data_IF_457562914650
#
_entry.id   IF_457562914650
#
_cell.length_a   1.000
_cell.length_b   1.000
_cell.length_c   1.000
_cell.angle_alpha   90.00
_cell.angle_beta   90.00
_cell.angle_gamma   90.00
#
_symmetry.space_group_name_H-M   'P 1'
#
loop_
_entity.id
_entity.type
_entity.pdbx_description
1 polymer ?
#
# COMPACT_ATOMS: atom_id res chain seq x y z
N UNK A 1 -6.29 3.04 -17.05
CA UNK A 1 -5.46 3.83 -16.07
C UNK A 1 -6.53 5.81 -15.92
N UNK A 2 -6.17 6.26 -16.56
CA UNK A 2 -6.92 7.60 -16.60
C UNK A 2 -8.40 7.47 -16.01
N UNK A 3 -9.38 6.40 -16.39
CA UNK A 3 -10.79 6.32 -15.98
C UNK A 3 -10.52 5.92 -14.39
N UNK A 4 -9.59 5.15 -14.12
CA UNK A 4 -9.18 4.97 -12.72
C UNK A 4 -9.31 5.86 -12.02
N UNK A 5 -8.16 6.86 -12.24
CA UNK A 5 -7.93 7.86 -11.62
C UNK A 5 -9.50 8.57 -11.60
N UNK A 6 -10.00 9.52 -12.57
CA UNK A 6 -10.67 9.58 -12.40
C UNK A 6 -12.17 9.35 -11.51
N UNK A 7 -12.41 7.99 -11.95
CA UNK A 7 -13.24 7.74 -10.98
C UNK A 7 -13.25 7.75 -8.79
N UNK A 8 -11.45 7.85 -9.26
CA UNK A 8 -10.79 8.09 -7.35
C UNK A 8 -11.61 9.72 -7.25
N UNK A 9 -11.03 10.74 -7.93
CA UNK A 9 -11.29 12.10 -7.45
C UNK A 9 -13.12 11.92 -7.89
N UNK A 10 -13.69 11.48 -8.14
CA UNK A 10 -15.66 11.39 -8.24
C UNK A 10 -15.69 10.65 -7.08
N UNK A 11 -15.04 9.45 -6.39
CA UNK A 11 -15.42 9.11 -5.36
C UNK A 11 -15.15 10.12 -4.31
N UNK A 12 -13.96 10.67 -4.19
CA UNK A 12 -13.56 11.50 -3.09
C UNK A 12 -14.04 12.91 -3.49
N UNK A 13 -14.59 13.56 -4.08
CA UNK A 13 -15.52 14.47 -4.11
C UNK A 13 -17.33 14.48 -3.57
N UNK A 14 -17.69 12.80 -3.74
CA UNK A 14 -18.72 12.23 -3.17
C UNK A 14 -19.13 12.08 -1.79
N UNK A 15 -17.66 11.75 -1.93
CA UNK A 15 -17.59 11.61 -0.17
C UNK A 15 -17.91 12.94 0.99
N UNK A 16 -16.92 14.26 0.08
CA UNK A 16 -16.86 15.32 0.46
C UNK A 16 -18.24 15.83 0.66
N UNK A 17 -19.51 15.30 -0.29
CA UNK A 17 -20.69 16.04 -0.50
C UNK A 17 -21.27 15.46 1.03
N UNK A 18 -21.06 13.94 1.11
CA UNK A 18 -21.42 13.27 1.72
C UNK A 18 -21.55 13.78 3.38
N UNK A 19 -19.79 14.21 4.03
CA UNK A 19 -19.41 14.59 4.96
C UNK A 19 -19.87 16.31 5.26
N UNK A 20 -20.17 16.82 4.27
CA UNK A 20 -20.60 18.41 4.45
C UNK A 20 -21.93 18.61 4.86
N UNK A 21 -22.87 17.08 4.12
CA UNK A 21 -24.44 17.66 4.26
C UNK A 21 -25.21 16.20 5.17
N UNK A 22 -24.96 15.63 5.17
CA UNK A 22 -25.63 14.34 5.98
C UNK A 22 -24.84 13.97 7.21
N UNK A 23 -23.64 13.20 7.15
CA UNK A 23 -22.70 13.23 7.64
C UNK A 23 -21.91 14.10 8.97
N UNK A 24 -22.39 15.66 8.75
CA UNK A 24 -21.76 15.75 9.41
C UNK A 24 -22.04 16.42 11.25
N UNK A 25 -20.83 16.59 12.46
CA UNK A 25 -21.54 16.62 13.54
C UNK A 25 -21.07 17.82 14.09
N UNK A 26 -22.13 18.62 13.92
CA UNK A 26 -22.23 19.92 14.55
C UNK A 26 -21.27 20.46 13.68
N UNK A 27 -20.83 22.31 13.83
CA UNK A 27 -20.04 22.81 12.89
C UNK A 27 -18.74 22.41 12.52
N UNK A 28 -18.00 21.31 12.99
CA UNK A 28 -16.78 20.95 12.41
C UNK A 28 -17.17 19.70 10.89
N UNK A 29 -16.46 20.09 10.32
CA UNK A 29 -16.53 18.72 8.93
C UNK A 29 -15.82 17.50 9.73
N UNK A 30 -16.43 16.86 10.18
CA UNK A 30 -15.98 15.32 10.41
C UNK A 30 -17.26 14.78 11.10
N UNK A 31 -17.05 13.54 10.84
CA UNK A 31 -18.57 12.27 11.43
C UNK A 31 -18.77 12.32 13.21
N UNK A 32 -19.68 11.63 12.93
CA UNK A 32 -20.01 11.52 14.59
C UNK A 32 -18.88 10.39 14.60
N UNK A 33 -18.33 10.07 16.39
CA UNK A 33 -17.27 9.31 16.87
C UNK A 33 -17.61 8.08 17.06
N UNK A 34 -17.22 7.24 16.42
CA UNK A 34 -17.49 5.75 16.78
C UNK A 34 -17.18 5.22 18.29
N UNK A 35 -19.02 4.46 18.76
CA UNK A 35 -19.52 3.98 20.07
C UNK A 35 -17.94 3.11 20.51
N UNK A 36 -17.65 3.97 21.69
CA UNK A 36 -16.57 2.93 22.86
C UNK A 36 -16.30 1.38 22.08
N UNK A 37 -17.88 0.62 22.02
CA UNK A 37 -17.97 -1.08 21.91
C UNK A 37 -17.60 -1.15 20.32
N UNK A 38 -17.07 -0.41 19.55
CA UNK A 38 -16.81 -1.05 18.07
C UNK A 38 -15.11 -0.59 18.14
N UNK A 39 -14.87 0.19 18.90
CA UNK A 39 -12.96 0.72 19.01
C UNK A 39 -12.52 -0.65 19.05
N UNK A 40 -11.51 -0.63 17.83
CA UNK A 40 -10.43 -2.05 18.24
C UNK A 40 -9.40 -1.81 19.20
N UNK A 41 -9.50 -3.03 20.29
CA UNK A 41 -8.81 -3.05 21.32
C UNK A 41 -7.17 -2.58 21.09
N UNK A 42 -6.73 -1.91 22.07
CA UNK A 42 -5.16 -1.81 22.10
C UNK A 42 -4.60 -3.21 22.32
N UNK A 43 -2.98 -3.90 21.39
CA UNK A 43 -2.34 -4.66 21.81
C UNK A 43 -1.81 -4.78 23.08
N UNK A 44 -1.93 -5.33 24.16
CA UNK A 44 -0.64 -5.00 25.25
C UNK A 44 -0.12 -3.83 25.58
N UNK A 45 -1.41 -3.62 25.37
CA UNK A 45 -0.58 -1.84 26.23
C UNK A 45 0.13 -1.00 25.18
N UNK A 46 0.45 -1.26 23.92
CA UNK A 46 0.90 -0.74 23.03
C UNK A 46 0.12 0.08 22.00
N UNK A 47 1.08 1.16 21.42
CA UNK A 47 -0.31 2.25 20.99
C UNK A 47 -0.46 0.79 19.18
N UNK A 48 0.10 -0.26 18.85
CA UNK A 48 -0.60 -0.91 18.25
C UNK A 48 -1.93 -1.50 18.53
N UNK A 49 -2.99 -1.47 17.49
CA UNK A 49 -4.42 -1.78 17.48
C UNK A 49 -4.06 -3.38 17.30
N UNK A 50 -5.59 -4.38 17.10
CA UNK A 50 -5.82 -5.08 16.17
C UNK A 50 -5.92 -5.36 15.06
N UNK A 51 -5.55 -4.16 14.47
CA UNK A 51 -5.86 -3.77 13.11
C UNK A 51 -4.70 -4.63 12.48
N UNK A 52 -3.54 -3.69 13.36
CA UNK A 52 -2.13 -4.75 12.67
C UNK A 52 -2.47 -5.95 12.42
N UNK A 53 -3.28 -7.22 13.71
CA UNK A 53 -3.07 -8.29 13.51
C UNK A 53 -3.95 -8.64 12.32
N UNK A 54 -4.90 -8.02 11.85
CA UNK A 54 -5.53 -8.17 10.88
C UNK A 54 -5.01 -8.07 8.95
N UNK A 55 -4.09 -6.70 9.56
CA UNK A 55 -3.43 -6.58 8.14
C UNK A 55 -2.29 -7.44 8.16
N UNK A 56 -1.70 -8.30 8.88
CA UNK A 56 -1.17 -9.28 8.81
C UNK A 56 -1.58 -10.25 8.22
N UNK A 57 -2.38 -10.29 9.12
CA UNK A 57 -3.57 -11.87 8.58
C UNK A 57 -4.12 -11.98 7.33
N UNK A 58 -4.74 -10.45 6.85
CA UNK A 58 -4.81 -10.55 5.19
C UNK A 58 -3.54 -10.49 4.30
N UNK A 59 -2.60 -10.13 4.59
CA UNK A 59 -1.55 -10.04 3.68
C UNK A 59 -0.38 -11.76 3.40
N UNK A 60 -0.99 -12.27 4.52
CA UNK A 60 -0.73 -13.71 4.50
C UNK A 60 -1.84 -14.34 3.87
N UNK A 61 -2.95 -14.07 4.08
CA UNK A 61 -4.37 -14.37 3.18
C UNK A 61 -3.69 -14.39 1.59
N UNK A 62 -3.42 -13.38 1.51
CA UNK A 62 -3.46 -12.44 0.23
C UNK A 62 -2.14 -13.48 -0.46
N UNK A 63 -1.19 -13.81 0.16
CA UNK A 63 0.30 -13.98 -0.54
C UNK A 63 -0.55 -15.70 -0.53
N UNK A 64 -0.67 -16.49 -0.04
CA UNK A 64 -1.95 -17.86 -0.17
C UNK A 64 -2.64 -17.80 -1.48
N UNK A 65 -3.31 -17.12 -1.71
CA UNK A 65 -4.40 -17.35 -2.37
C UNK A 65 -3.45 -16.95 -3.62
N UNK A 66 -2.84 -15.71 -3.73
CA UNK A 66 -1.57 -15.53 -4.93
C UNK A 66 -0.95 -17.16 -5.34
N UNK A 67 -0.07 -17.49 -4.09
CA UNK A 67 0.84 -18.85 -4.83
C UNK A 67 0.50 -20.03 -4.81
N UNK A 68 -0.34 -20.00 -4.23
CA UNK A 68 -1.16 -21.40 -3.65
C UNK A 68 -2.43 -22.13 -4.26
N UNK A 69 -2.92 -20.88 -4.89
CA UNK A 69 -4.45 -20.84 -5.75
C UNK A 69 -4.62 -21.47 -7.48
N UNK A 70 -5.05 -22.00 -7.95
CA UNK A 70 -5.48 -21.83 -9.07
C UNK A 70 -5.77 -20.38 -9.61
N UNK A 71 -6.71 -20.03 -9.71
CA UNK A 71 -6.94 -18.67 -9.25
C UNK A 71 -5.53 -17.80 -9.42
N UNK A 72 -5.34 -18.04 -8.16
CA UNK A 72 -4.19 -17.02 -7.93
C UNK A 72 -3.34 -17.11 -9.07
N UNK A 73 -3.01 -17.79 -10.03
CA UNK A 73 -2.07 -18.77 -10.57
C UNK A 73 -2.37 -17.79 -12.28
N UNK A 74 -3.66 -18.22 -11.94
CA UNK A 74 -4.35 -17.21 -13.32
C UNK A 74 -4.25 -15.78 -13.38
N UNK A 75 -4.49 -15.33 -12.36
CA UNK A 75 -4.37 -14.00 -12.22
C UNK A 75 -3.03 -13.70 -12.13
N UNK A 76 -2.09 -14.15 -11.97
CA UNK A 76 -0.82 -13.71 -12.44
C UNK A 76 0.07 -14.02 -13.37
N UNK A 77 -0.78 -14.93 -14.15
CA UNK A 77 -0.40 -15.15 -15.69
C UNK A 77 -0.77 -13.90 -16.41
N UNK A 78 -2.57 -13.57 -16.02
CA UNK A 78 -2.80 -12.29 -16.66
C UNK A 78 -2.23 -11.15 -16.75
N UNK A 79 -1.87 -10.90 -15.36
CA UNK A 79 -0.57 -9.76 -15.42
C UNK A 79 0.54 -9.69 -16.02
N UNK A 80 1.46 -10.84 -16.39
CA UNK A 80 2.20 -11.42 -17.02
C UNK A 80 2.56 -10.98 -18.33
N UNK A 81 0.89 -11.49 -19.10
CA UNK A 81 0.71 -11.74 -20.41
C UNK A 81 0.22 -11.60 -20.95
N UNK A 82 -0.93 -10.73 -20.83
CA UNK A 82 -2.42 -10.84 -21.75
C UNK A 82 -2.46 -11.38 -22.52
N UNK A 83 -1.84 -11.16 -23.71
CA UNK A 83 -2.20 -11.75 -25.34
C UNK A 83 -1.98 -13.28 -24.57
N UNK A 84 -0.69 -13.92 -24.56
CA UNK A 84 -0.68 -15.18 -24.12
C UNK A 84 -1.57 -16.20 -23.19
N UNK A 85 -2.14 -15.29 -21.87
CA UNK A 85 -3.08 -16.03 -21.29
C UNK A 85 -4.30 -16.22 -22.19
N UNK A 86 -4.97 -15.11 -22.89
CA UNK A 86 -5.60 -15.13 -23.84
C UNK A 86 -5.50 -16.47 -24.66
N UNK A 87 -4.50 -16.65 -25.16
CA UNK A 87 -4.23 -17.64 -26.37
C UNK A 87 -4.32 -19.33 -25.41
N UNK A 88 -4.36 -19.38 -23.99
CA UNK A 88 -4.21 -20.25 -23.37
C UNK A 88 -5.71 -20.42 -22.54
N UNK A 89 -6.56 -19.83 -23.11
CA UNK A 89 -8.14 -19.86 -22.72
C UNK A 89 -8.25 -19.21 -21.28
N UNK A 90 -7.64 -18.55 -20.90
CA UNK A 90 -8.29 -17.55 -19.86
C UNK A 90 -9.32 -16.73 -20.30
N UNK A 91 -10.08 -15.75 -19.44
CA UNK A 91 -11.26 -15.47 -19.54
C UNK A 91 -10.64 -13.48 -19.03
N UNK A 92 -9.37 -13.35 -19.60
CA UNK A 92 -8.90 -12.04 -18.88
C UNK A 92 -9.52 -10.86 -18.79
N UNK A 93 -10.27 -10.46 -19.23
CA UNK A 93 -11.93 -9.49 -18.26
C UNK A 93 -11.94 -9.91 -17.60
N UNK A 94 -12.42 -11.42 -17.12
CA UNK A 94 -13.09 -11.52 -15.92
C UNK A 94 -12.01 -11.52 -14.55
N UNK A 95 -10.82 -11.53 -15.06
CA UNK A 95 -9.37 -11.81 -14.11
C UNK A 95 -8.99 -10.29 -14.04
N UNK A 96 -9.65 -9.36 -14.67
CA UNK A 96 -9.07 -8.18 -14.16
C UNK A 96 -10.48 -7.26 -13.43
N UNK A 97 -11.50 -7.34 -13.69
CA UNK A 97 -12.39 -7.15 -12.86
C UNK A 97 -12.85 -7.75 -11.84
N UNK A 98 -12.01 -9.04 -11.51
CA UNK A 98 -11.86 -9.80 -10.43
C UNK A 98 -10.68 -9.07 -9.15
N UNK A 99 -10.09 -8.45 -10.18
CA UNK A 99 -8.28 -7.87 -9.49
C UNK A 99 -9.15 -6.50 -8.70
N UNK A 100 -9.46 -5.72 -9.44
CA UNK A 100 -10.15 -4.44 -9.09
C UNK A 100 -11.37 -5.06 -7.84
N UNK A 101 -11.94 -5.61 -7.93
CA UNK A 101 -12.64 -6.31 -6.71
C UNK A 101 -11.92 -6.61 -5.86
N UNK A 102 -11.24 -7.22 -4.97
CA UNK A 102 -10.10 -7.91 -4.24
C UNK A 102 -9.29 -6.44 -3.96
N UNK A 103 -9.21 -5.80 -4.64
CA UNK A 103 -8.26 -4.73 -4.03
C UNK A 103 -9.08 -3.21 -3.51
N UNK A 104 -10.10 -3.40 -4.40
CA UNK A 104 -11.23 -2.80 -3.42
C UNK A 104 -11.65 -2.99 -2.29
N UNK A 105 -11.99 -4.29 -2.09
CA UNK A 105 -11.87 -5.13 -0.74
C UNK A 105 -11.00 -4.75 0.30
N UNK A 106 -9.96 -5.12 0.06
CA UNK A 106 -8.81 -5.44 0.89
C UNK A 106 -8.52 -3.25 1.33
N UNK A 107 -8.73 -2.50 0.54
CA UNK A 107 -8.41 -0.95 0.58
C UNK A 107 -9.45 -0.83 1.58
N UNK A 108 -10.81 -0.89 1.70
CA UNK A 108 -11.97 -0.93 2.27
C UNK A 108 -12.07 -1.67 3.62
N UNK A 109 -11.35 -2.91 4.00
CA UNK A 109 -10.64 -3.12 4.80
C UNK A 109 -9.55 -2.25 5.89
N UNK A 110 -8.52 -2.48 4.73
CA UNK A 110 -7.63 -0.78 5.63
C UNK A 110 -7.81 0.54 6.22
N UNK A 111 -8.87 0.94 5.44
CA UNK A 111 -9.93 2.22 5.39
C UNK A 111 -10.38 2.02 6.53
N UNK A 112 -11.45 0.87 6.95
CA UNK A 112 -12.24 0.66 8.84
C UNK A 112 -10.98 0.16 9.32
N UNK A 113 -10.00 -0.62 9.32
CA UNK A 113 -8.97 -0.50 10.14
C UNK A 113 -8.31 0.69 10.67
N UNK A 114 -8.14 1.53 10.30
CA UNK A 114 -7.45 2.87 10.36
C UNK A 114 -8.76 3.86 11.29
N UNK A 115 -10.04 3.87 10.69
CA UNK A 115 -11.22 4.55 11.30
C UNK A 115 -11.32 4.11 12.63
N UNK A 116 -11.59 2.57 12.50
CA UNK A 116 -12.01 1.92 13.94
C UNK A 116 -10.54 1.91 15.21
N UNK A 117 -9.62 1.94 14.69
CA UNK A 117 -8.23 1.31 15.66
C UNK A 117 -7.32 2.70 16.19
N UNK A 118 -7.36 3.63 14.81
CA UNK A 118 -6.80 5.44 15.31
C UNK A 118 -7.56 6.63 15.59
N UNK A 119 -8.42 6.66 14.58
CA UNK A 119 -8.97 7.96 14.34
C UNK A 119 -10.32 8.03 15.20
N UNK A 120 -11.22 6.91 15.31
CA UNK A 120 -12.31 6.78 15.65
C UNK A 120 -13.51 8.10 15.21
N UNK A 121 -12.96 9.07 14.17
CA UNK A 121 -13.87 9.44 13.16
C UNK A 121 -13.39 9.85 12.29
N UNK A 122 -13.99 10.08 10.69
CA UNK A 122 -13.70 10.70 9.84
C UNK A 122 -13.56 12.13 9.31
N UNK A 123 -12.60 12.25 8.99
CA UNK A 123 -12.75 13.78 8.53
C UNK A 123 -12.38 13.92 7.06
N UNK A 124 -12.71 14.89 6.03
CA UNK A 124 -12.28 15.44 4.98
C UNK A 124 -11.02 15.58 4.27
N UNK A 125 -10.65 14.41 3.46
CA UNK A 125 -9.49 14.57 2.91
C UNK A 125 -8.40 13.41 4.07
N UNK A 126 -8.80 12.22 4.44
CA UNK A 126 -8.01 12.22 5.61
C UNK A 126 -7.41 11.15 5.29
N UNK A 127 -7.61 10.55 4.02
CA UNK A 127 -7.15 9.30 3.06
C UNK A 127 -6.03 10.06 2.34
N UNK A 128 -5.44 11.25 2.06
CA UNK A 128 -4.78 11.58 1.22
C UNK A 128 -3.60 11.21 0.82
N UNK A 129 -3.13 10.92 -0.09
CA UNK A 129 -2.00 10.35 -0.42
C UNK A 129 -1.70 8.48 -0.61
N UNK A 130 -2.43 8.13 0.72
CA UNK A 130 -2.32 6.93 0.91
C UNK A 130 -1.86 5.79 -0.16
N UNK A 131 -2.79 5.91 -1.33
CA UNK A 131 -3.02 5.00 -2.48
C UNK A 131 -1.62 5.16 -2.92
N UNK A 132 -1.24 5.94 -2.82
CA UNK A 132 0.13 6.27 -3.91
C UNK A 132 1.46 5.71 -3.28
N UNK A 133 1.39 6.17 -1.78
CA UNK A 133 2.50 5.32 -0.49
C UNK A 133 2.35 3.80 -0.80
N UNK A 134 0.90 3.12 -0.77
CA UNK A 134 0.73 2.03 -1.02
C UNK A 134 1.38 1.57 -2.53
N UNK A 135 1.15 2.09 -3.43
CA UNK A 135 2.17 1.63 -4.92
C UNK A 135 2.98 1.62 -4.70
N UNK A 136 3.66 2.35 -4.07
CA UNK A 136 5.12 2.62 -3.86
C UNK A 136 5.72 1.66 -3.20
N UNK A 137 5.38 1.25 -2.01
CA UNK A 137 5.45 0.18 -0.76
C UNK A 137 5.50 -1.37 -2.16
N UNK A 138 4.57 -1.33 -2.22
CA UNK A 138 4.18 -2.59 -3.39
C UNK A 138 5.80 -2.97 -4.41
N UNK A 139 5.92 -2.09 -5.17
CA UNK A 139 7.17 -1.73 -6.35
C UNK A 139 8.08 -2.16 -5.36
N UNK A 140 8.60 -1.57 -4.60
CA UNK A 140 9.64 -1.74 -3.27
C UNK A 140 9.36 -3.14 -2.95
N UNK A 141 8.65 -3.50 -2.86
CA UNK A 141 8.48 -5.61 -2.46
C UNK A 141 7.83 -6.12 -3.93
N UNK A 142 8.23 -5.75 -5.11
CA UNK A 142 8.21 -6.21 -6.55
C UNK A 142 7.36 -7.20 -6.22
N UNK A 143 6.15 -6.90 -6.12
CA UNK A 143 4.47 -7.27 -5.65
C UNK A 143 4.21 -8.54 -5.05
N UNK A 144 4.97 -8.69 -3.88
CA UNK A 144 5.07 -9.98 -3.00
C UNK A 144 4.37 -9.51 -1.80
N UNK A 145 3.43 -9.98 -1.42
CA UNK A 145 2.64 -9.56 -0.45
C UNK A 145 3.25 -9.55 0.72
N UNK A 146 3.89 -10.27 1.36
CA UNK A 146 4.98 -10.90 2.44
C UNK A 146 6.31 -9.52 2.62
N UNK A 147 6.63 -9.50 1.52
CA UNK A 147 7.69 -8.43 1.01
C UNK A 147 7.06 -6.59 1.46
N UNK A 148 5.70 -6.56 0.60
CA UNK A 148 4.87 -5.18 0.87
C UNK A 148 4.99 -5.08 2.02
N UNK A 149 4.69 -6.40 3.19
CA UNK A 149 4.31 -5.79 4.43
C UNK A 149 5.24 -5.59 4.87
N UNK A 150 6.46 -5.80 4.96
CA UNK A 150 7.99 -5.58 5.49
C UNK A 150 8.19 -4.50 5.37
N UNK A 151 7.98 -3.66 4.03
CA UNK A 151 8.56 -2.72 3.43
C UNK A 151 7.12 -1.29 3.89
N UNK A 152 6.06 -2.17 4.15
CA UNK A 152 5.12 -1.21 4.81
C UNK A 152 5.51 -0.83 6.33
N UNK A 153 5.81 -1.63 7.24
CA UNK A 153 5.94 -1.62 8.74
C UNK A 153 7.13 -0.65 8.70
N UNK A 154 8.36 -0.69 7.56
CA UNK A 154 9.30 0.34 7.58
C UNK A 154 8.95 1.18 7.66
N UNK A 155 8.00 1.64 6.44
CA UNK A 155 7.63 2.86 6.08
C UNK A 155 6.85 3.45 7.53
N UNK A 156 5.65 2.84 7.47
CA UNK A 156 5.29 3.15 8.80
C UNK A 156 5.95 3.28 10.08
N UNK A 157 7.06 2.61 10.51
CA UNK A 157 7.90 3.59 11.71
C UNK A 157 9.20 4.79 11.23
N UNK A 158 9.21 4.90 10.16
CA UNK A 158 9.46 6.27 10.03
C UNK A 158 8.34 7.00 9.84
N UNK A 159 7.19 6.63 9.41
CA UNK A 159 6.33 8.21 9.35
C UNK A 159 6.23 8.72 11.27
N UNK A 160 5.63 7.47 11.70
CA UNK A 160 5.51 7.44 13.33
C UNK A 160 7.12 7.92 14.25
N UNK A 161 8.37 7.67 13.35
CA UNK A 161 9.60 8.60 14.14
C UNK A 161 9.64 10.38 13.74
N UNK A 162 9.13 10.37 12.57
CA UNK A 162 8.98 11.84 11.65
C UNK A 162 8.10 12.80 12.82
N UNK A 163 6.58 12.42 13.34
CA UNK A 163 6.16 12.98 13.70
C UNK A 163 6.18 13.17 15.60
N UNK A 164 7.33 11.78 15.88
CA UNK A 164 7.60 12.29 17.27
C UNK A 164 8.84 13.38 17.32
N UNK A 165 9.97 13.12 16.01
CA UNK A 165 10.83 14.02 15.90
C UNK A 165 10.43 15.49 15.52
N UNK A 166 9.30 15.57 14.90
CA UNK A 166 8.17 16.91 14.77
C UNK A 166 7.96 17.35 16.66
N UNK A 167 7.56 16.96 17.05
CA UNK A 167 6.92 16.97 18.33
C UNK A 167 7.74 17.05 19.25
N UNK A 168 8.97 16.87 18.84
CA UNK A 168 10.56 17.49 20.11
C UNK A 168 11.34 18.46 19.20
N UNK A 169 11.21 18.10 18.12
CA UNK A 169 12.20 19.76 17.62
C UNK A 169 11.62 20.91 16.88
N UNK A 170 10.39 20.19 16.73
CA UNK A 170 10.00 21.33 15.67
C UNK A 170 10.22 21.17 14.35
N UNK A 171 10.86 19.82 14.23
CA UNK A 171 11.35 20.16 12.44
C UNK A 171 9.99 19.48 11.78
N UNK A 172 9.63 19.84 10.60
CA UNK A 172 8.18 19.71 10.21
C UNK A 172 8.65 18.33 9.35
N UNK A 173 7.10 17.50 9.38
CA UNK A 173 7.24 15.70 8.98
C UNK A 173 7.67 16.11 7.34
N UNK A 174 7.66 17.28 6.44
CA UNK A 174 8.06 16.72 5.19
C UNK A 174 9.43 16.79 4.82
N UNK A 175 10.18 17.03 6.07
CA UNK A 175 11.42 16.61 5.78
C UNK A 175 11.56 14.53 5.67
N UNK A 176 10.98 14.31 6.19
CA UNK A 176 10.93 12.83 6.21
C UNK A 176 10.04 12.38 5.06
N UNK A 177 9.00 13.35 4.76
CA UNK A 177 8.30 12.18 3.43
C UNK A 177 9.38 12.74 2.18
N UNK A 178 10.45 13.93 1.96
CA UNK A 178 11.29 13.91 1.04
C UNK A 178 12.51 12.78 0.88
N UNK A 179 12.75 12.38 2.37
CA UNK A 179 13.84 11.22 2.55
C UNK A 179 13.06 9.56 2.03
N UNK A 180 11.83 9.39 2.21
CA UNK A 180 10.69 8.46 1.67
C UNK A 180 10.91 8.61 0.03
N UNK A 181 10.57 9.73 -0.21
CA UNK A 181 10.77 9.97 -1.99
C UNK A 181 12.17 9.69 -2.42
N UNK A 182 13.26 9.69 -1.77
CA UNK A 182 14.30 9.74 -1.97
C UNK A 182 14.29 7.59 -2.08
N UNK A 183 13.96 7.37 -1.04
CA UNK A 183 14.22 5.89 -1.11
C UNK A 183 13.17 5.41 -2.11
N UNK A 184 12.53 5.66 -2.23
CA UNK A 184 11.31 5.31 -3.18
C UNK A 184 12.36 5.12 -4.56
N UNK A 185 12.54 6.37 -4.72
CA UNK A 185 13.31 6.28 -6.06
C UNK A 185 14.88 5.57 -6.81
N UNK A 186 15.40 5.54 -5.25
CA UNK A 186 16.31 5.06 -5.32
C UNK A 186 16.23 3.44 -5.56
N UNK A 187 15.49 2.85 -4.61
CA UNK A 187 15.50 1.84 -4.36
C UNK A 187 14.67 0.94 -5.90
N UNK A 188 13.40 2.06 -6.40
CA UNK A 188 12.88 1.78 -7.99
C UNK A 188 14.02 1.43 -8.91
N UNK A 189 14.89 2.87 -8.96
CA UNK A 189 15.92 2.74 -10.21
C UNK A 189 16.90 1.54 -9.88
N UNK A 190 17.27 1.37 -8.68
CA UNK A 190 18.65 0.27 -8.59
C UNK A 190 17.79 -0.96 -8.95
N UNK A 191 16.22 -1.43 -8.80
CA UNK A 191 15.98 -2.52 -9.41
C UNK A 191 15.80 -2.81 -10.82
N UNK A 192 15.22 -1.32 -11.24
CA UNK A 192 15.20 -1.66 -12.55
C UNK A 192 16.70 -1.59 -12.96
N UNK A 193 17.81 -0.79 -12.32
CA UNK A 193 19.19 -1.23 -13.20
C UNK A 193 19.79 -2.43 -13.19
N UNK A 194 19.44 -3.68 -12.06
CA UNK A 194 19.66 -4.72 -11.85
C UNK A 194 18.87 -5.31 -12.75
N UNK A 195 17.91 -5.02 -13.37
CA UNK A 195 16.82 -5.90 -14.95
C UNK A 195 17.57 -5.74 -15.75
N UNK A 196 18.67 -5.11 -16.22
CA UNK A 196 19.05 -3.97 -17.80
C UNK A 196 20.29 -5.42 -18.05
N UNK A 197 20.52 -6.05 -18.81
CA UNK A 197 21.26 -7.41 -19.32
C UNK A 197 22.97 -6.29 -19.41
N UNK A 198 23.04 -5.19 -19.81
CA UNK A 198 24.18 -4.47 -20.11
C UNK A 198 24.70 -4.34 -18.51
N UNK A 199 23.97 -3.86 -17.61
CA UNK A 199 24.36 -3.65 -16.38
C UNK A 199 24.49 -4.82 -15.13
N UNK A 200 24.14 -5.96 -15.68
CA UNK A 200 24.41 -7.46 -15.09
C UNK A 200 26.07 -8.24 -15.68
N UNK A 201 26.00 -7.57 -17.28
CA UNK A 201 27.54 -7.77 -17.43
C UNK A 201 28.64 -7.09 -16.97
N UNK A 202 28.28 -5.62 -16.66
CA UNK A 202 29.67 -4.96 -15.79
C UNK A 202 29.60 -5.28 -14.74
N UNK A 203 28.63 -5.91 -13.64
CA UNK A 203 28.59 -6.18 -12.33
C UNK A 203 29.38 -7.06 -12.91
N UNK A 204 29.07 -8.47 -13.22
CA UNK A 204 29.61 -9.70 -13.33
C UNK A 204 31.24 -9.36 -13.91
N UNK A 205 31.62 -8.70 -14.79
CA UNK A 205 32.75 -8.44 -15.06
C UNK A 205 33.51 -7.42 -13.91
N UNK A 206 33.10 -6.52 -12.89
CA UNK A 206 33.49 -6.35 -11.81
C UNK A 206 34.27 -6.88 -10.59
N UNK A 207 33.06 -7.94 -10.16
CA UNK A 207 33.06 -8.85 -9.64
C UNK A 207 34.11 -10.06 -10.16
N UNK A 208 34.15 -10.27 -11.10
CA UNK A 208 35.18 -11.42 -12.18
C UNK A 208 36.90 -10.95 -11.86
N UNK A 209 36.88 -9.80 -11.97
CA UNK A 209 38.01 -8.86 -12.03
C UNK A 209 38.98 -8.80 -10.38
N UNK A 210 37.73 -8.91 -9.20
CA UNK A 210 37.91 -8.86 -7.89
C UNK A 210 38.45 -10.60 -7.42
N UNK A 211 38.26 -11.00 -8.43
CA UNK A 211 38.48 -12.81 -7.75
C UNK A 211 39.73 -13.23 -9.13
N UNK A 212 40.24 -12.34 -9.70
CA UNK A 212 41.88 -12.47 -10.19
C UNK A 212 43.23 -11.97 -9.08
N UNK A 213 42.40 -11.07 -8.43
CA UNK A 213 43.16 -10.09 -7.55
C UNK A 213 43.90 -10.32 -6.09
N UNK A 214 42.73 -11.45 -5.49
CA UNK A 214 42.78 -12.32 -4.41
C UNK A 214 43.27 -13.94 -4.63
#
# INVERSE_FOLDING_TARGET
MIISIMMNYIATLFMGVLFTNWLRDGSVPQTVAVPDGTRLTRLFGLRATSAFVIAVAVSLIVYYFLFNTSKGFQLRAVGFNMTASRFNGFAVEKYFLFSFLISGMIAGLGGSAEILGTQFFLINGYAAGYGFDGVSMALIGQLNPIATMLVAIFFAALRVGSTTMQAATGVPTSVSDIIQALVIVFTVAGLAMVKLPEFRAAIDRAFAKNKEVA
#
